data_IF_038489451634
#
_entry.id   IF_038489451634
#
_cell.length_a   1.000
_cell.length_b   1.000
_cell.length_c   1.000
_cell.angle_alpha   90.00
_cell.angle_beta   90.00
_cell.angle_gamma   90.00
#
_symmetry.space_group_name_H-M   'P 1'
#
loop_
_entity.id
_entity.type
_entity.pdbx_description
1 polymer ?
#
# COMPACT_ATOMS: atom_id res chain seq x y z
N UNK A 1 -17.70 -3.68 15.92
CA UNK A 1 -15.85 -4.49 15.52
C UNK A 1 -16.83 -5.30 14.80
N UNK A 2 -17.08 -4.98 13.62
CA UNK A 2 -16.59 -5.57 12.08
C UNK A 2 -15.41 -5.51 11.45
N UNK A 3 -14.61 -6.21 11.58
CA UNK A 3 -13.34 -6.41 10.36
C UNK A 3 -13.29 -5.93 8.90
N UNK A 4 -13.23 -5.48 8.73
CA UNK A 4 -13.60 -5.15 6.74
C UNK A 4 -12.00 -5.42 6.39
N UNK A 5 -11.98 -6.03 5.47
CA UNK A 5 -10.77 -6.03 4.28
C UNK A 5 -10.72 -5.29 3.02
N UNK A 6 -9.96 -4.22 3.06
CA UNK A 6 -10.25 -3.86 1.49
C UNK A 6 -9.08 -3.78 1.25
N UNK A 7 -8.78 -4.21 -0.80
CA UNK A 7 -8.06 -4.66 -1.54
C UNK A 7 -7.95 -3.44 -2.43
N UNK A 8 -7.31 -2.47 -2.64
CA UNK A 8 -7.09 -1.10 -4.21
C UNK A 8 -6.23 -1.40 -4.59
N UNK A 9 -6.33 -0.59 -6.02
CA UNK A 9 -5.52 -0.76 -6.96
C UNK A 9 -4.08 0.59 -7.31
N UNK A 10 -4.37 1.15 -5.93
CA UNK A 10 -3.36 2.44 -6.07
C UNK A 10 -3.80 3.32 -4.30
N UNK A 11 -2.52 3.38 -4.00
CA UNK A 11 -2.98 4.11 -2.60
C UNK A 11 -3.57 5.97 -2.51
N UNK A 12 -3.58 6.32 -4.00
CA UNK A 12 -5.01 7.44 -4.05
C UNK A 12 -5.96 7.00 -3.23
N UNK A 13 -6.58 6.00 -3.37
CA UNK A 13 -7.82 5.27 -2.63
C UNK A 13 -8.05 5.36 -1.42
N UNK A 14 -7.43 5.87 -0.34
CA UNK A 14 -7.17 5.59 0.71
C UNK A 14 -7.02 7.38 1.19
N UNK A 15 -7.89 8.36 2.43
CA UNK A 15 -7.48 9.72 2.50
C UNK A 15 -5.78 9.60 3.20
N UNK A 16 -5.25 10.31 2.68
CA UNK A 16 -3.50 10.73 3.11
C UNK A 16 -3.42 10.92 4.46
N UNK A 17 -4.51 11.53 5.30
CA UNK A 17 -4.28 11.83 6.78
C UNK A 17 -4.75 10.88 7.10
N UNK A 18 -6.13 10.02 7.06
CA UNK A 18 -5.99 8.71 7.61
C UNK A 18 -4.70 7.59 7.54
N UNK A 19 -4.31 7.61 6.59
CA UNK A 19 -2.46 7.06 5.99
C UNK A 19 -1.67 6.91 7.24
N UNK A 20 -1.51 8.73 7.22
CA UNK A 20 -0.33 9.28 7.50
C UNK A 20 -0.43 9.23 9.13
N UNK A 21 -1.98 9.44 9.88
CA UNK A 21 -1.85 8.64 11.21
C UNK A 21 -1.48 7.40 11.35
N UNK A 22 -1.94 6.66 10.58
CA UNK A 22 -1.49 5.39 10.93
C UNK A 22 -0.04 5.01 11.26
N UNK A 23 0.75 5.29 9.89
CA UNK A 23 2.06 5.15 9.88
C UNK A 23 3.02 6.12 10.52
N UNK A 24 2.32 7.64 11.14
CA UNK A 24 3.65 8.36 12.20
C UNK A 24 4.38 8.87 10.82
N UNK A 25 5.73 9.54 11.44
CA UNK A 25 6.37 10.09 10.70
C UNK A 25 7.03 9.58 10.17
N UNK A 26 7.48 8.48 9.04
CA UNK A 26 7.94 7.64 8.34
C UNK A 26 7.30 7.94 6.97
N UNK A 27 8.69 9.24 6.44
CA UNK A 27 9.06 10.09 4.99
C UNK A 27 8.75 8.50 3.91
N UNK A 28 9.80 7.68 3.54
CA UNK A 28 9.23 6.87 2.64
C UNK A 28 8.07 5.69 2.91
N UNK A 29 6.75 6.08 3.76
CA UNK A 29 5.40 5.47 3.83
C UNK A 29 5.12 6.21 3.76
N UNK A 30 4.90 7.47 4.07
CA UNK A 30 4.21 9.08 3.58
C UNK A 30 2.94 8.10 2.62
N UNK A 31 1.66 8.68 2.41
CA UNK A 31 0.89 8.64 1.42
C UNK A 31 1.32 9.53 0.38
N UNK A 32 1.85 10.51 0.54
CA UNK A 32 2.28 11.51 -0.49
C UNK A 32 3.33 10.81 -1.54
N UNK A 33 4.83 9.94 -0.63
CA UNK A 33 5.67 9.85 -1.52
C UNK A 33 5.07 8.20 -2.15
N UNK A 34 4.42 7.27 -1.69
CA UNK A 34 3.69 6.16 -2.34
C UNK A 34 3.07 6.68 -3.30
N UNK A 35 1.76 7.76 -3.32
CA UNK A 35 1.50 8.70 -4.63
C UNK A 35 2.29 8.98 -5.19
N UNK A 36 3.35 9.38 -4.99
CA UNK A 36 3.75 9.80 -6.31
C UNK A 36 5.29 8.91 -6.74
N UNK A 37 5.48 8.08 -6.35
CA UNK A 37 5.75 6.59 -6.86
C UNK A 37 4.85 5.70 -7.98
N UNK A 38 3.43 6.34 -7.49
CA UNK A 38 2.84 5.68 -8.87
C UNK A 38 2.72 6.98 -9.64
N UNK A 39 2.53 8.14 -9.35
CA UNK A 39 2.05 9.34 -10.34
C UNK A 39 3.55 9.33 -11.01
N UNK A 40 4.90 9.07 -10.59
CA UNK A 40 5.67 9.74 -11.49
C UNK A 40 6.53 8.21 -12.51
N UNK A 41 5.23 7.23 -12.38
CA UNK A 41 5.41 5.86 -13.47
C UNK A 41 6.89 5.35 -12.75
N UNK A 42 7.19 5.00 -11.83
CA UNK A 42 8.38 4.50 -11.22
C UNK A 42 7.67 2.89 -10.16
N UNK A 43 5.79 3.30 -10.04
CA UNK A 43 5.24 2.40 -10.03
C UNK A 43 4.46 2.55 -11.11
N UNK A 44 3.73 1.09 -12.26
CA UNK A 44 2.74 1.45 -12.94
C UNK A 44 2.92 0.46 -14.09
N UNK A 45 1.90 -0.17 -14.90
CA UNK A 45 2.07 -1.12 -15.42
C UNK A 45 3.22 -0.90 -16.79
N UNK A 46 3.25 0.28 -17.23
CA UNK A 46 4.69 0.62 -17.81
C UNK A 46 5.94 -0.32 -17.49
N UNK A 47 5.94 -0.38 -16.20
CA UNK A 47 7.01 -0.77 -15.64
C UNK A 47 7.05 -2.17 -15.18
N UNK A 48 6.27 -2.83 -15.36
CA UNK A 48 5.65 -3.88 -14.94
C UNK A 48 5.15 -4.21 -13.02
N UNK A 49 5.17 -2.87 -12.24
CA UNK A 49 4.96 -2.90 -10.98
C UNK A 49 3.59 -2.33 -10.97
N UNK A 50 2.72 -3.19 -10.17
CA UNK A 50 1.28 -2.48 -10.06
C UNK A 50 0.65 -2.49 -8.29
N UNK A 51 0.13 -1.30 -8.57
CA UNK A 51 -0.23 -1.10 -6.93
C UNK A 51 -1.37 -1.79 -6.29
N UNK A 52 -1.19 -2.59 -5.24
CA UNK A 52 -2.25 -3.74 -4.65
C UNK A 52 -2.20 -3.54 -3.14
N UNK A 53 -2.68 -2.07 -2.87
CA UNK A 53 -2.66 -1.91 -1.35
C UNK A 53 -3.64 -2.51 -0.62
N UNK A 54 -4.07 -3.22 0.37
CA UNK A 54 -4.47 -3.85 1.47
C UNK A 54 -4.92 -2.37 2.62
N UNK A 55 -5.90 -2.23 3.05
CA UNK A 55 -6.37 -1.79 4.05
C UNK A 55 -7.69 -2.79 5.01
N UNK A 56 -6.98 -2.70 5.85
CA UNK A 56 -8.09 -3.10 7.00
C UNK A 56 -8.80 -1.64 7.91
N UNK A 57 -9.94 -2.15 8.06
CA UNK A 57 -11.08 -1.23 8.92
C UNK A 57 -11.54 -1.44 10.01
N UNK A 58 -11.83 -1.24 11.46
CA UNK A 58 -12.68 -1.74 11.90
C UNK A 58 -14.12 -0.80 12.10
N UNK A 59 -15.05 -1.15 11.49
CA UNK A 59 -16.39 -0.69 11.09
C UNK A 59 -15.92 0.35 10.25
N UNK A 60 -15.88 1.58 10.33
CA UNK A 60 -15.35 3.01 9.54
C UNK A 60 -13.80 3.57 9.76
N UNK A 61 -12.81 3.16 10.59
CA UNK A 61 -11.53 3.36 10.69
C UNK A 61 -10.85 2.56 10.56
N UNK A 62 -9.91 3.51 9.64
CA UNK A 62 -8.71 2.62 9.39
C UNK A 62 -7.66 2.09 10.30
N UNK A 63 -7.76 0.68 10.76
CA UNK A 63 -6.74 0.42 11.76
C UNK A 63 -5.43 -0.07 11.61
N UNK A 64 -5.26 -0.89 10.13
CA UNK A 64 -4.48 -1.44 9.48
C UNK A 64 -4.14 -0.81 8.18
N UNK A 65 -2.94 -1.00 7.53
CA UNK A 65 -2.43 -1.35 6.46
C UNK A 65 -1.32 -1.15 5.88
N UNK A 66 -1.11 -1.57 4.60
CA UNK A 66 -0.29 -2.61 3.86
C UNK A 66 -0.06 -2.13 2.40
N UNK A 67 1.09 -1.65 1.81
CA UNK A 67 1.15 -0.84 1.05
C UNK A 67 1.91 -1.94 0.33
N UNK A 68 1.31 -2.80 -0.67
CA UNK A 68 1.80 -3.97 -2.27
C UNK A 68 1.92 -3.49 -3.35
N UNK A 69 3.06 -4.16 -3.52
CA UNK A 69 3.24 -4.03 -5.40
C UNK A 69 3.73 -5.03 -5.63
N UNK A 70 3.10 -5.59 -6.73
CA UNK A 70 2.79 -6.80 -7.67
C UNK A 70 3.24 -6.23 -8.82
N UNK A 71 5.01 -7.20 -8.62
CA UNK A 71 5.48 -7.57 -10.17
C UNK A 71 4.99 -8.48 -11.20
N UNK A 72 4.84 -7.95 -12.47
CA UNK A 72 3.97 -9.02 -13.60
C UNK A 72 5.40 -9.62 -14.19
N UNK A 73 6.05 -8.82 -14.61
CA UNK A 73 7.03 -9.48 -15.55
C UNK A 73 8.96 -9.45 -14.97
N UNK A 74 9.42 -10.80 -14.91
CA UNK A 74 10.80 -10.67 -14.65
C UNK A 74 11.29 -11.23 -16.11
N UNK A 75 12.17 -10.71 -16.85
CA UNK A 75 12.72 -11.17 -17.89
C UNK A 75 13.76 -11.97 -17.84
N UNK A 76 12.87 -13.27 -17.88
CA UNK A 76 14.00 -14.81 -17.33
C UNK A 76 14.39 -15.42 -16.49
N UNK A 77 13.65 -15.38 -15.15
CA UNK A 77 14.07 -16.02 -13.98
C UNK A 77 12.59 -15.92 -13.51
N UNK A 78 12.18 -17.10 -13.28
CA UNK A 78 11.67 -17.88 -12.06
C UNK A 78 10.83 -17.23 -11.49
N UNK A 79 8.88 -17.26 -11.41
CA UNK A 79 8.23 -16.40 -10.54
C UNK A 79 8.78 -15.67 -9.23
N UNK A 80 8.91 -14.68 -9.73
CA UNK A 80 9.37 -14.15 -8.25
C UNK A 80 7.99 -12.70 -8.13
N UNK A 81 7.35 -13.12 -6.95
CA UNK A 81 6.35 -11.93 -6.52
C UNK A 81 7.13 -11.42 -5.65
N UNK A 82 8.01 -9.96 -5.82
CA UNK A 82 8.81 -9.22 -4.88
C UNK A 82 8.13 -8.57 -4.56
N UNK A 83 7.60 -8.75 -3.72
CA UNK A 83 6.61 -8.50 -2.44
C UNK A 83 7.52 -7.02 -1.37
N UNK A 84 7.25 -5.92 -1.51
CA UNK A 84 7.75 -5.48 -0.51
C UNK A 84 6.07 -5.19 0.54
N UNK A 85 6.60 -6.08 1.75
CA UNK A 85 6.02 -6.30 2.38
C UNK A 85 5.94 -5.21 4.20
N UNK A 86 5.37 -3.95 3.52
CA UNK A 86 5.36 -3.38 5.26
C UNK A 86 4.03 -3.49 6.18
N UNK A 87 4.39 -3.94 6.79
CA UNK A 87 2.79 -4.06 7.61
C UNK A 87 3.03 -2.91 8.77
N UNK A 88 1.59 -1.99 8.73
CA UNK A 88 1.98 -1.17 9.73
C UNK A 88 0.33 -1.83 10.70
N UNK A 89 0.52 -2.17 11.71
CA UNK A 89 0.11 -2.42 12.68
C UNK A 89 -0.34 -1.27 13.91
N UNK A 90 -1.55 -1.17 14.21
CA UNK A 90 -1.57 -0.19 15.24
C UNK A 90 -1.83 -1.22 16.39
N UNK A 91 -0.95 -0.83 17.19
CA UNK A 91 -1.07 -1.70 18.40
C UNK A 91 -2.34 -0.69 19.07
N UNK A 92 -3.35 -1.22 19.24
CA UNK A 92 -4.83 -0.94 19.83
C UNK A 92 -4.12 -0.76 21.68
N UNK A 93 -3.53 0.14 22.14
CA UNK A 93 -3.78 0.50 23.64
C UNK A 93 -5.41 1.00 23.78
#
# INVERSE_FOLDING_TARGET
MSLKLQISDSIANINAASWDALVGNVPLLSHAFLSALETSGSVGVETGWQASPIFVFDDDVLVGAMPLYIKSHSYGEYRMLCRIMIIVQVDSC
#
